data_IF_003249723636
#
_entry.id   IF_003249723636
#
_cell.length_a   1.000
_cell.length_b   1.000
_cell.length_c   1.000
_cell.angle_alpha   90.00
_cell.angle_beta   90.00
_cell.angle_gamma   90.00
#
_symmetry.space_group_name_H-M   'P 1'
#
loop_
_entity.id
_entity.type
_entity.pdbx_description
1 polymer ?
#
# COMPACT_ATOMS: atom_id res chain seq x y z
N UNK A 1 32.97 -38.39 -0.41
CA UNK A 1 31.68 -38.55 0.37
C UNK A 1 31.04 -37.35 0.63
N UNK A 2 30.94 -36.18 0.08
CA UNK A 2 31.06 -35.02 0.69
C UNK A 2 29.82 -34.07 -0.01
N UNK A 3 28.86 -35.45 -0.93
CA UNK A 3 27.59 -34.33 -2.21
C UNK A 3 26.09 -34.15 -0.94
N UNK A 4 26.22 -35.19 0.28
CA UNK A 4 25.39 -35.31 0.81
C UNK A 4 24.52 -33.98 1.89
N UNK A 5 25.66 -33.21 2.43
CA UNK A 5 25.30 -31.96 3.26
C UNK A 5 24.78 -31.19 2.80
N UNK A 6 25.37 -30.40 1.62
CA UNK A 6 24.58 -29.39 0.70
C UNK A 6 23.55 -29.09 0.06
N UNK A 7 22.91 -30.54 -0.15
CA UNK A 7 21.28 -31.16 -0.31
C UNK A 7 20.32 -30.29 1.34
N UNK A 8 20.90 -31.42 1.84
CA UNK A 8 19.86 -30.87 2.89
C UNK A 8 19.85 -29.65 3.97
N UNK A 9 20.74 -28.52 3.93
CA UNK A 9 21.02 -27.30 3.68
C UNK A 9 20.16 -26.29 2.99
N UNK A 10 20.56 -26.75 1.18
CA UNK A 10 19.53 -25.99 0.24
C UNK A 10 17.82 -26.72 0.16
N UNK A 11 17.37 -27.50 0.65
CA UNK A 11 16.00 -27.57 1.14
C UNK A 11 15.54 -26.58 2.03
N UNK A 12 16.10 -26.44 3.06
CA UNK A 12 15.66 -25.73 4.26
C UNK A 12 15.75 -23.90 3.45
N UNK A 13 16.89 -24.03 2.96
CA UNK A 13 17.03 -22.32 2.30
C UNK A 13 15.60 -22.36 1.81
N UNK A 14 15.13 -23.67 0.81
CA UNK A 14 14.22 -22.98 -0.15
C UNK A 14 12.93 -23.32 0.26
N UNK A 15 12.82 -23.65 1.83
CA UNK A 15 11.60 -23.69 2.17
C UNK A 15 10.95 -22.33 2.62
N UNK A 16 12.17 -21.24 2.76
CA UNK A 16 11.60 -19.94 3.43
C UNK A 16 10.60 -19.34 2.15
N UNK A 17 10.59 -19.71 0.79
CA UNK A 17 10.07 -19.32 0.22
C UNK A 17 8.62 -19.21 -0.31
N UNK A 18 8.08 -20.43 0.81
CA UNK A 18 6.71 -20.84 1.23
C UNK A 18 6.45 -20.32 2.39
N UNK A 19 6.98 -19.65 3.21
CA UNK A 19 6.79 -18.83 4.64
C UNK A 19 6.32 -17.58 4.37
N UNK A 20 6.80 -16.91 2.65
CA UNK A 20 6.17 -15.43 2.73
C UNK A 20 5.23 -15.85 1.23
N UNK A 21 3.95 -15.00 0.75
CA UNK A 21 3.54 -14.63 -0.28
C UNK A 21 4.63 -13.87 -1.19
N UNK A 22 5.52 -14.31 -1.31
CA UNK A 22 6.31 -13.12 -2.55
C UNK A 22 5.80 -12.28 -3.72
N UNK A 23 4.63 -13.14 -4.29
CA UNK A 23 3.80 -12.51 -5.21
C UNK A 23 3.34 -11.67 -4.58
N UNK A 24 2.58 -11.55 -3.61
CA UNK A 24 1.39 -10.58 -3.05
C UNK A 24 2.61 -9.89 -2.57
N UNK A 25 3.49 -9.88 -1.84
CA UNK A 25 4.39 -9.12 -1.40
C UNK A 25 5.22 -7.68 -2.60
N UNK A 26 5.38 -8.30 -3.88
CA UNK A 26 6.20 -8.18 -4.63
C UNK A 26 5.19 -7.17 -5.34
N UNK A 27 3.77 -6.90 -5.43
CA UNK A 27 2.77 -6.30 -6.21
C UNK A 27 2.57 -5.09 -5.24
N UNK A 28 2.25 -5.20 -3.78
CA UNK A 28 2.59 -4.15 -2.56
C UNK A 28 3.75 -3.70 -2.83
N UNK A 29 4.59 -3.65 -2.93
CA UNK A 29 5.77 -3.25 -3.10
C UNK A 29 5.98 -2.36 -4.79
N UNK A 30 5.00 -2.99 -5.48
CA UNK A 30 5.41 -2.24 -6.58
C UNK A 30 4.56 -1.25 -6.68
N UNK A 31 3.12 -1.01 -5.82
CA UNK A 31 2.47 0.03 -5.62
C UNK A 31 2.56 1.23 -4.54
N UNK A 32 3.66 0.55 -3.32
CA UNK A 32 4.40 1.51 -3.06
C UNK A 32 5.62 1.90 -2.79
N UNK A 33 5.75 1.67 -3.91
CA UNK A 33 7.70 2.36 -4.61
C UNK A 33 6.74 3.38 -5.60
N UNK A 34 5.92 3.93 -5.69
CA UNK A 34 6.01 5.46 -6.40
C UNK A 34 5.61 6.28 -4.81
N UNK A 35 6.15 7.47 -5.21
CA UNK A 35 5.97 8.97 -3.97
C UNK A 35 4.80 9.11 -3.96
N UNK A 36 3.97 9.48 -4.98
CA UNK A 36 2.71 10.16 -4.82
C UNK A 36 1.72 8.95 -4.62
N UNK A 37 1.69 7.90 -4.80
CA UNK A 37 0.82 7.18 -4.14
C UNK A 37 1.11 6.49 -2.61
N UNK A 38 2.02 6.34 -2.43
CA UNK A 38 2.99 6.41 -0.81
C UNK A 38 2.50 7.70 0.09
N UNK A 39 2.47 8.88 -0.45
CA UNK A 39 2.28 10.45 -0.11
C UNK A 39 0.42 10.16 0.51
N UNK A 40 -0.19 9.97 -0.82
CA UNK A 40 -1.90 9.80 -0.74
C UNK A 40 -2.20 8.55 0.52
N UNK A 41 -1.36 7.50 0.69
CA UNK A 41 -2.04 6.44 1.49
C UNK A 41 -1.10 7.08 3.33
N UNK A 42 -0.21 7.81 2.92
CA UNK A 42 -0.03 8.67 4.36
C UNK A 42 -0.94 9.36 5.03
N UNK A 43 -1.72 10.14 3.91
CA UNK A 43 -2.99 11.06 3.91
C UNK A 43 -3.85 10.58 4.37
N UNK A 44 -4.70 9.26 3.86
CA UNK A 44 -5.67 8.42 4.18
C UNK A 44 -5.21 7.89 5.53
N UNK A 45 -4.11 7.71 5.55
CA UNK A 45 -4.13 6.83 7.14
C UNK A 45 -3.91 7.80 8.08
N UNK A 46 -3.74 8.81 7.89
CA UNK A 46 -3.58 9.87 8.93
C UNK A 46 -5.31 10.61 8.67
N UNK A 47 -6.05 11.16 8.12
CA UNK A 47 -7.27 11.54 8.02
C UNK A 47 -8.19 10.27 7.06
N UNK A 48 -8.77 9.70 7.69
CA UNK A 48 -9.77 8.38 6.76
C UNK A 48 -11.14 9.55 6.70
N UNK A 49 -11.39 9.27 5.23
CA UNK A 49 -12.97 10.03 4.64
C UNK A 49 -12.36 11.49 4.43
N UNK A 50 -11.41 11.82 3.63
CA UNK A 50 -10.67 13.04 3.63
C UNK A 50 -11.13 13.23 1.88
N UNK A 51 -11.56 14.13 1.96
CA UNK A 51 -11.87 14.81 0.24
C UNK A 51 -11.13 14.81 -1.11
N UNK A 52 -11.18 14.16 -1.93
CA UNK A 52 -9.89 14.08 -3.30
C UNK A 52 -9.66 16.13 -3.60
N UNK A 53 -10.43 16.65 -3.28
CA UNK A 53 -9.72 17.98 -3.24
C UNK A 53 -9.10 18.72 -2.10
N UNK A 54 -9.61 18.24 -1.05
CA UNK A 54 -8.24 18.75 0.52
C UNK A 54 -7.13 17.83 0.01
N UNK A 55 -7.24 16.45 -0.88
CA UNK A 55 -6.16 15.53 -0.55
C UNK A 55 -5.22 16.16 -1.49
N UNK A 56 -5.69 16.68 -2.69
CA UNK A 56 -5.11 17.25 -4.15
C UNK A 56 -4.41 18.50 -2.85
N UNK A 57 -5.25 19.39 -2.27
CA UNK A 57 -4.34 20.42 -1.86
C UNK A 57 -3.75 20.15 -0.63
N UNK A 58 -3.67 19.47 -0.16
CA UNK A 58 -2.80 18.98 0.81
C UNK A 58 -1.71 18.58 0.46
N UNK A 59 -1.61 17.53 -0.78
CA UNK A 59 -0.67 17.08 -1.01
C UNK A 59 0.54 18.32 -2.58
N UNK A 60 -0.74 19.41 -2.23
CA UNK A 60 0.40 20.74 -3.23
C UNK A 60 -0.03 19.79 -5.13
N UNK A 61 -1.03 19.20 -5.08
CA UNK A 61 -1.03 18.12 -6.45
C UNK A 61 -2.34 18.83 -7.59
N UNK A 62 -2.50 18.24 -8.62
CA UNK A 62 -3.67 18.25 -9.23
C UNK A 62 -4.99 17.49 -8.94
N UNK A 63 -5.80 17.68 -8.73
CA UNK A 63 -7.25 16.84 -8.67
C UNK A 63 -7.10 15.38 -9.32
N UNK A 64 -6.73 15.93 -10.57
CA UNK A 64 -6.62 14.93 -11.79
C UNK A 64 -5.26 14.02 -11.69
N UNK A 65 -4.46 14.22 -11.22
CA UNK A 65 -2.96 13.47 -10.81
C UNK A 65 -3.32 12.39 -9.43
N UNK A 66 -4.53 12.92 -8.22
CA UNK A 66 -4.76 12.27 -7.32
C UNK A 66 -5.82 11.22 -7.59
N UNK A 67 -6.76 11.52 -8.50
CA UNK A 67 -7.59 10.45 -8.95
C UNK A 67 -6.57 9.54 -9.81
N UNK A 68 -6.15 10.15 -10.27
CA UNK A 68 -5.46 8.55 -11.53
C UNK A 68 -4.79 7.64 -10.48
N UNK A 69 -4.25 8.28 -9.02
CA UNK A 69 -3.36 7.73 -8.60
C UNK A 69 -4.29 6.65 -7.43
N UNK A 70 -5.54 7.31 -6.78
CA UNK A 70 -6.72 6.74 -6.12
C UNK A 70 -7.31 5.71 -7.26
N UNK A 71 -7.38 5.83 -8.52
CA UNK A 71 -8.12 4.64 -9.02
C UNK A 71 -7.35 3.36 -9.50
N UNK A 72 -5.75 3.70 -9.45
CA UNK A 72 -4.90 2.58 -9.27
C UNK A 72 -5.15 1.85 -7.90
N UNK A 73 -4.94 2.30 -7.13
CA UNK A 73 -5.09 1.76 -5.59
C UNK A 73 -6.72 1.29 -5.11
N UNK A 74 -7.30 1.91 -5.95
CA UNK A 74 -9.02 1.19 -5.44
C UNK A 74 -9.22 0.08 -6.78
N UNK A 75 -8.49 -0.23 -7.64
CA UNK A 75 -8.13 -0.91 -8.26
C UNK A 75 -7.73 -2.34 -7.82
N UNK A 76 -6.46 -2.06 -7.19
CA UNK A 76 -5.80 -2.92 -5.79
C UNK A 76 -6.59 -3.28 -4.48
N UNK A 77 -7.81 -3.08 -4.41
CA UNK A 77 -8.71 -3.20 -3.53
C UNK A 77 -7.92 -2.00 -1.80
N UNK A 78 -7.31 -1.09 -2.26
CA UNK A 78 -6.27 -0.70 -1.00
C UNK A 78 -7.32 0.50 -0.65
N UNK A 79 -7.97 0.81 -1.04
CA UNK A 79 -9.13 2.14 -0.79
C UNK A 79 -10.13 2.06 -1.16
N UNK A 80 -11.51 2.48 -0.63
CA UNK A 80 -12.58 2.80 -0.70
C UNK A 80 -12.80 4.15 -0.87
N UNK A 81 -14.08 4.60 -1.97
CA UNK A 81 -14.69 5.71 -2.11
C UNK A 81 -16.14 5.79 -1.88
N UNK A 82 -16.64 6.60 -0.94
CA UNK A 82 -17.85 7.69 -0.82
C UNK A 82 -18.58 8.45 -1.45
N UNK A 83 -19.30 8.57 -1.67
CA UNK A 83 -19.93 10.20 -2.71
C UNK A 83 -20.79 10.57 -1.70
N UNK A 84 -20.31 12.12 -1.09
CA UNK A 84 -21.04 12.54 -0.22
C UNK A 84 -21.41 14.49 -0.89
N UNK A 85 -22.55 14.03 -1.30
CA UNK A 85 -22.99 15.41 -2.24
C UNK A 85 -22.97 15.41 -3.57
N UNK A 86 -21.69 16.38 -3.66
CA UNK A 86 -21.21 16.53 -5.19
C UNK A 86 -19.61 16.16 -4.99
N UNK A 87 -19.15 15.66 -3.94
CA UNK A 87 -17.52 15.44 -3.69
C UNK A 87 -17.45 14.05 -3.44
N UNK A 88 -16.54 13.52 -3.59
CA UNK A 88 -15.97 12.09 -3.34
C UNK A 88 -14.64 11.85 -2.03
N UNK A 89 -15.10 11.25 -0.72
CA UNK A 89 -14.04 10.81 0.25
C UNK A 89 -13.58 9.58 0.36
N UNK A 90 -12.64 9.73 0.42
CA UNK A 90 -11.72 8.21 0.11
C UNK A 90 -11.04 7.64 1.63
N UNK A 91 -11.01 6.26 1.95
CA UNK A 91 -10.39 5.64 3.08
C UNK A 91 -9.30 4.32 2.63
N UNK A 92 -8.17 4.40 3.49
CA UNK A 92 -7.61 3.05 2.92
C UNK A 92 -8.54 1.76 3.99
N UNK A 93 -8.43 0.90 3.22
CA UNK A 93 -8.79 -0.36 3.39
C UNK A 93 -8.49 -1.72 3.71
N UNK A 94 -6.82 -1.76 3.08
CA UNK A 94 -5.42 -2.83 3.22
C UNK A 94 -5.10 -2.41 4.57
N UNK A 95 -5.90 -3.88 5.44
CA UNK A 95 -5.08 -4.03 7.38
C UNK A 95 -3.79 -3.94 6.66
N UNK A 96 -3.04 -4.60 6.24
CA UNK A 96 -1.78 -5.21 5.72
C UNK A 96 -0.60 -4.20 5.81
N UNK A 97 -1.37 -2.93 4.62
CA UNK A 97 -0.69 -1.81 3.81
C UNK A 97 -0.68 -1.05 5.26
N UNK A 98 -2.08 -0.83 5.78
CA UNK A 98 -2.70 0.13 7.30
C UNK A 98 -1.18 -0.23 8.32
N UNK A 99 -0.75 -1.18 8.82
CA UNK A 99 -0.12 -1.75 9.44
C UNK A 99 1.35 -1.84 9.06
N UNK A 100 1.59 -1.71 8.05
CA UNK A 100 3.04 -1.44 7.41
C UNK A 100 3.45 0.30 7.79
N UNK A 101 2.01 1.32 7.22
CA UNK A 101 2.09 2.33 7.19
C UNK A 101 2.70 2.92 8.78
N UNK A 102 1.68 2.19 9.85
CA UNK A 102 2.28 2.49 11.37
C UNK A 102 3.81 1.93 11.51
N UNK A 103 4.24 0.88 10.89
CA UNK A 103 5.13 0.51 11.18
C UNK A 103 6.54 0.98 10.99
N UNK A 104 6.46 1.65 9.61
CA UNK A 104 7.46 2.55 9.08
C UNK A 104 7.21 3.76 9.64
N UNK A 105 6.12 4.52 10.72
CA UNK A 105 6.30 5.11 11.50
C UNK A 105 5.54 6.49 11.47
N UNK A 106 4.59 6.61 10.49
CA UNK A 106 2.99 6.90 10.17
C UNK A 106 2.07 6.40 11.58
N UNK A 107 2.30 7.65 12.58
CA UNK A 107 1.17 7.47 13.58
C UNK A 107 0.35 8.19 13.68
N UNK A 108 -0.60 7.49 14.09
CA UNK A 108 -1.74 8.38 14.37
C UNK A 108 -1.65 9.34 15.29
N UNK A 109 -1.96 11.05 14.83
CA UNK A 109 -1.42 11.84 16.03
C UNK A 109 -2.23 12.07 17.06
#
# INVERSE_FOLDING_TARGET
MVRSGHQTHAKGVTSALNDVDTTGWTQRFDLLSDPHRLEILLCLHRSPGIFVGDLAAALGRSENAVSQALRVLRQQGWVSSTRVGRSVSYRLEDEIVHDLLHWIGARHG
#
